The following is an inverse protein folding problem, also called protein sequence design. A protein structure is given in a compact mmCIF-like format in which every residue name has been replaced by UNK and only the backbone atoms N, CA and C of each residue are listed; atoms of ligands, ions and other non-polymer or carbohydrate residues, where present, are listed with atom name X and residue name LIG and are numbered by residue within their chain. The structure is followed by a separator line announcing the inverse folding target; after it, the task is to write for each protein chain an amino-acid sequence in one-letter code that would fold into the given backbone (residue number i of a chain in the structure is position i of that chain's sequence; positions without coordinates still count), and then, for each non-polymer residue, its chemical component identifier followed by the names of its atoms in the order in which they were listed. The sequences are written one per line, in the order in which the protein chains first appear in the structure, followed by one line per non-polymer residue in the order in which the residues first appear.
data_IF_978818165532
#
_entry.id   IF_978818165532
#
_cell.length_a   1.000
_cell.length_b   1.000
_cell.length_c   1.000
_cell.angle_alpha   90.00
_cell.angle_beta   90.00
_cell.angle_gamma   90.00
#
_symmetry.space_group_name_H-M   'P 1'
#
loop_
_entity.id
_entity.type
_entity.pdbx_description
1 polymer ?
#
# COMPACT_ATOMS: atom_id res chain seq x y z
N UNK A 1 38.84 3.47 39.37
CA UNK A 1 37.86 3.99 38.83
C UNK A 1 38.24 4.72 37.29
N UNK A 2 39.26 4.64 37.50
CA UNK A 2 39.51 4.74 35.67
C UNK A 2 39.48 4.19 34.56
N UNK A 3 39.48 2.94 34.75
CA UNK A 3 39.27 1.79 33.59
C UNK A 3 36.91 1.64 32.66
N UNK A 4 36.53 2.67 33.62
CA UNK A 4 35.02 2.45 33.07
C UNK A 4 34.78 3.55 31.83
N UNK A 5 35.67 4.73 32.47
CA UNK A 5 35.50 6.27 31.39
C UNK A 5 35.89 5.78 29.82
N UNK A 6 37.05 5.16 29.89
CA UNK A 6 38.24 4.96 29.01
C UNK A 6 37.05 3.73 27.78
N UNK A 7 36.25 3.23 28.45
CA UNK A 7 35.76 1.81 27.77
C UNK A 7 34.54 2.69 26.99
N UNK A 8 33.86 3.49 27.34
CA UNK A 8 32.65 4.32 27.05
C UNK A 8 32.94 5.18 26.18
N UNK A 9 34.28 5.72 26.07
CA UNK A 9 34.71 7.01 25.41
C UNK A 9 35.09 6.15 23.58
N UNK A 10 35.80 4.89 23.62
CA UNK A 10 36.08 3.70 22.63
C UNK A 10 34.39 3.01 22.13
N UNK A 11 33.28 3.20 22.73
CA UNK A 11 32.09 2.81 22.28
C UNK A 11 31.44 3.75 21.46
N UNK A 12 31.57 4.87 21.85
CA UNK A 12 30.73 6.27 21.15
C UNK A 12 31.61 6.95 20.24
N UNK A 13 33.16 6.70 20.26
CA UNK A 13 33.54 6.98 19.20
C UNK A 13 33.62 5.75 17.71
N UNK A 14 33.50 4.61 17.85
CA UNK A 14 33.13 3.51 17.13
C UNK A 14 31.81 4.33 16.83
N UNK A 15 30.52 4.39 17.02
CA UNK A 15 29.45 4.43 16.66
C UNK A 15 29.51 5.68 16.13
N UNK A 16 30.22 7.07 15.88
CA UNK A 16 30.28 8.17 15.37
C UNK A 16 31.24 7.58 13.83
N UNK A 17 32.46 6.73 13.92
CA UNK A 17 32.76 6.47 12.85
C UNK A 17 31.61 5.22 11.89
N UNK A 18 31.26 4.59 12.60
CA UNK A 18 30.43 3.48 11.87
C UNK A 18 29.05 4.43 11.30
N UNK A 19 28.17 5.66 12.06
CA UNK A 19 27.28 6.73 11.24
C UNK A 19 28.62 7.22 10.51
N UNK A 20 29.56 7.53 10.22
CA UNK A 20 30.14 8.06 8.98
C UNK A 20 30.58 7.66 7.80
N UNK A 21 30.93 6.03 8.44
CA UNK A 21 31.12 5.12 7.12
C UNK A 21 29.95 4.89 6.59
N UNK A 22 28.72 4.75 7.35
CA UNK A 22 27.41 4.55 6.15
C UNK A 22 27.34 5.80 5.70
N UNK A 23 27.59 7.12 6.42
CA UNK A 23 27.05 8.43 5.23
C UNK A 23 27.34 8.62 4.13
N UNK A 24 28.50 8.45 4.46
CA UNK A 24 30.01 8.46 3.33
C UNK A 24 29.39 7.22 2.44
N UNK A 25 29.32 5.70 2.33
CA UNK A 25 28.43 5.21 1.62
C UNK A 25 27.04 5.61 0.93
N UNK A 26 26.44 5.69 1.34
CA UNK A 26 25.27 6.61 1.18
C UNK A 26 25.25 7.78 0.43
N UNK A 27 26.60 8.90 0.45
CA UNK A 27 26.76 9.86 -0.25
C UNK A 27 27.42 9.14 -1.73
N UNK A 28 28.25 8.22 -1.43
CA UNK A 28 28.53 8.16 -3.08
C UNK A 28 27.73 7.11 -3.43
N UNK A 29 26.78 6.17 -2.73
CA UNK A 29 25.95 5.51 -3.86
C UNK A 29 24.78 6.25 -4.28
N UNK A 30 24.52 7.45 -3.21
CA UNK A 30 23.57 8.71 -4.18
C UNK A 30 24.53 9.64 -4.90
N UNK A 31 25.27 9.51 -5.04
CA UNK A 31 26.03 10.49 -6.39
C UNK A 31 26.49 9.71 -7.42
N UNK A 32 26.46 8.13 -7.29
CA UNK A 32 26.81 7.43 -8.58
C UNK A 32 25.58 7.44 -9.01
N UNK A 33 24.82 6.97 -8.13
CA UNK A 33 23.09 6.76 -8.95
C UNK A 33 22.96 8.41 -9.26
N UNK A 34 23.27 9.43 -9.22
CA UNK A 34 23.05 10.72 -9.13
C UNK A 34 23.71 11.11 -10.35
N UNK A 35 25.33 10.92 -10.47
CA UNK A 35 25.76 10.97 -11.82
C UNK A 35 25.33 10.02 -13.01
N UNK A 36 25.07 9.03 -12.87
CA UNK A 36 24.51 7.86 -14.08
C UNK A 36 23.35 7.86 -14.32
N UNK A 37 22.26 8.55 -13.35
CA UNK A 37 21.11 9.28 -13.61
C UNK A 37 20.88 10.58 -14.15
N UNK A 38 21.74 11.57 -13.88
CA UNK A 38 21.98 12.86 -14.78
C UNK A 38 22.39 12.38 -16.19
N UNK A 39 23.15 10.91 -16.38
CA UNK A 39 23.65 11.50 -17.71
C UNK A 39 22.59 10.23 -18.64
N UNK A 40 21.56 9.18 -17.81
CA UNK A 40 20.72 8.76 -17.94
C UNK A 40 19.46 9.60 -18.56
N UNK A 41 19.29 10.94 -17.71
CA UNK A 41 17.57 11.55 -17.20
C UNK A 41 18.32 12.32 -18.98
N UNK A 42 19.51 13.01 -18.72
CA UNK A 42 20.09 14.10 -19.62
C UNK A 42 19.65 12.98 -21.38
N UNK A 43 20.17 11.84 -21.94
CA UNK A 43 19.30 11.09 -22.98
C UNK A 43 18.17 10.75 -22.86
N UNK A 44 17.69 10.40 -21.38
CA UNK A 44 16.39 10.19 -21.71
C UNK A 44 15.18 11.75 -22.15
N UNK A 45 15.58 12.55 -21.51
CA UNK A 45 14.83 14.18 -21.72
C UNK A 45 15.33 14.17 -23.43
N UNK A 46 17.00 14.13 -23.46
CA UNK A 46 16.87 14.31 -25.41
C UNK A 46 16.15 12.85 -26.38
N UNK A 47 15.99 12.13 -25.80
CA UNK A 47 15.21 11.05 -26.21
C UNK A 47 13.38 11.03 -26.16
N UNK A 48 12.90 12.14 -25.44
CA UNK A 48 11.98 12.15 -24.75
C UNK A 48 11.71 13.30 -25.88
N UNK A 49 12.64 14.28 -25.69
CA UNK A 49 12.18 15.70 -26.62
C UNK A 49 12.36 15.03 -27.94
N UNK A 50 13.42 14.11 -28.66
CA UNK A 50 13.44 13.56 -30.00
C UNK A 50 12.17 12.74 -30.40
N UNK A 51 11.42 12.28 -29.43
CA UNK A 51 9.74 11.52 -29.51
C UNK A 51 9.00 12.82 -29.82
N UNK A 52 8.97 13.88 -29.55
CA UNK A 52 8.16 15.18 -29.94
C UNK A 52 8.55 15.77 -31.54
N UNK A 53 7.88 14.98 -32.19
CA UNK A 53 6.78 15.58 -33.10
C UNK A 53 4.99 15.13 -32.85
N UNK A 54 4.42 16.07 -32.23
CA UNK A 54 3.19 15.94 -32.31
C UNK A 54 2.52 14.47 -31.82
N UNK A 55 2.73 13.97 -30.28
CA UNK A 55 1.43 13.10 -29.97
C UNK A 55 1.37 13.39 -28.70
N UNK A 56 0.68 13.57 -28.15
CA UNK A 56 0.06 13.57 -26.03
C UNK A 56 0.33 12.61 -25.57
N UNK A 57 0.69 11.78 -25.69
CA UNK A 57 0.53 9.98 -25.09
C UNK A 57 1.45 9.52 -23.86
N UNK A 58 3.00 10.26 -24.22
CA UNK A 58 3.58 9.66 -22.93
C UNK A 58 3.40 9.53 -21.57
N UNK A 59 2.52 10.80 -21.49
CA UNK A 59 2.17 11.45 -20.59
C UNK A 59 0.92 10.77 -19.53
N UNK A 60 0.50 9.70 -20.14
CA UNK A 60 -0.49 8.89 -19.79
C UNK A 60 -0.37 7.88 -18.80
N UNK A 61 0.72 7.33 -18.57
CA UNK A 61 1.01 5.90 -17.82
C UNK A 61 0.92 6.69 -16.47
N UNK A 62 1.07 7.48 -15.83
CA UNK A 62 0.77 7.57 -14.15
C UNK A 62 -0.45 8.32 -14.21
N UNK A 63 -0.80 8.74 -15.14
CA UNK A 63 -2.77 10.01 -15.04
C UNK A 63 -3.06 8.06 -15.23
N UNK A 64 -3.03 7.40 -15.95
CA UNK A 64 -3.79 6.16 -16.68
C UNK A 64 -3.81 5.24 -14.79
N UNK A 65 -2.99 4.94 -14.19
CA UNK A 65 -2.87 4.44 -13.10
C UNK A 65 -3.92 4.89 -12.09
N UNK A 66 -3.43 6.30 -11.88
CA UNK A 66 -4.53 6.87 -10.71
C UNK A 66 -5.78 6.87 -11.63
N UNK A 67 -6.34 7.21 -12.45
CA UNK A 67 -7.50 7.34 -13.00
C UNK A 67 -8.04 5.55 -13.29
N UNK A 68 -7.19 4.63 -13.65
CA UNK A 68 -7.79 3.43 -13.66
C UNK A 68 -7.89 3.17 -11.78
N UNK A 69 -7.09 3.34 -10.57
CA UNK A 69 -7.64 2.57 -9.47
C UNK A 69 -8.67 3.44 -8.71
N UNK A 70 -8.73 4.81 -8.76
CA UNK A 70 -10.03 5.44 -8.63
C UNK A 70 -11.16 4.69 -9.50
N UNK A 71 -11.47 4.72 -10.96
CA UNK A 71 -12.41 4.32 -11.70
C UNK A 71 -12.69 2.57 -11.04
N UNK A 72 -11.72 1.93 -10.77
CA UNK A 72 -11.92 0.64 -9.99
C UNK A 72 -12.27 1.11 -8.51
N UNK A 73 -12.11 1.97 -7.98
CA UNK A 73 -12.68 1.97 -6.62
C UNK A 73 -14.26 2.79 -6.69
N UNK A 74 -14.28 3.68 -7.53
CA UNK A 74 -15.92 4.17 -7.72
C UNK A 74 -16.83 3.05 -8.37
N UNK A 75 -15.84 2.26 -9.44
CA UNK A 75 -16.81 1.28 -10.27
C UNK A 75 -17.45 0.38 -8.82
N UNK A 76 -16.10 -0.07 -7.92
CA UNK A 76 -16.94 -1.52 -6.60
C UNK A 76 -17.77 -0.58 -5.95
N UNK A 77 -17.80 0.63 -5.95
CA UNK A 77 -18.29 1.73 -4.55
C UNK A 77 -19.73 1.58 -5.47
N UNK A 78 -20.12 1.55 -7.06
CA UNK A 78 -20.99 1.59 -7.17
C UNK A 78 -22.08 0.82 -7.61
N UNK A 79 -21.15 -0.14 -7.93
CA UNK A 79 -21.63 -2.07 -8.74
C UNK A 79 -22.02 -2.82 -7.06
N UNK A 80 -21.53 -2.62 -6.17
CA UNK A 80 -21.76 -3.70 -5.08
C UNK A 80 -22.12 -2.68 -3.61
N UNK A 81 -22.23 -1.33 -4.00
CA UNK A 81 -22.12 -0.43 -2.30
C UNK A 81 -21.47 -0.26 -2.01
N UNK A 82 -21.52 0.06 -0.63
CA UNK A 82 -20.24 0.15 0.41
C UNK A 82 -19.73 -1.38 0.18
N UNK A 83 -18.59 -1.46 -0.14
CA UNK A 83 -18.22 -3.01 -0.45
C UNK A 83 -17.51 -2.98 1.14
N UNK A 84 -16.71 -4.48 1.40
CA UNK A 84 -16.46 -4.77 2.73
C UNK A 84 -16.02 -3.91 3.76
N UNK A 85 -16.33 -3.50 4.56
CA UNK A 85 -16.58 -2.14 5.76
C UNK A 85 -15.55 -3.41 6.33
N UNK A 86 -13.96 -2.87 6.04
CA UNK A 86 -12.61 -3.72 6.71
C UNK A 86 -12.89 -3.65 7.91
N UNK A 87 -13.48 -2.66 9.00
CA UNK A 87 -13.41 -2.01 9.94
C UNK A 87 -15.35 -1.89 10.14
N UNK A 88 -15.34 -2.89 11.20
CA UNK A 88 -17.00 -2.90 11.70
C UNK A 88 -16.73 -1.47 13.10
N UNK A 89 -15.52 -1.03 13.11
CA UNK A 89 -15.56 0.10 14.00
C UNK A 89 -15.47 1.23 13.33
N UNK A 90 -15.23 1.62 12.52
CA UNK A 90 -15.28 2.09 11.22
C UNK A 90 -16.28 2.19 9.43
N UNK A 91 -17.55 2.17 9.48
CA UNK A 91 -18.29 2.06 8.83
C UNK A 91 -17.64 2.94 7.55
N UNK A 92 -17.12 3.86 7.63
CA UNK A 92 -16.81 4.68 6.63
C UNK A 92 -15.27 4.05 5.76
N UNK A 93 -14.63 3.24 6.24
CA UNK A 93 -13.67 2.43 5.99
C UNK A 93 -13.75 1.38 5.17
N UNK A 94 -14.08 1.60 4.13
CA UNK A 94 -14.49 0.22 3.07
C UNK A 94 -13.29 0.09 2.63
N UNK A 95 -12.90 -1.03 1.96
CA UNK A 95 -12.08 -1.52 0.98
C UNK A 95 -12.37 -0.63 -0.24
N UNK A 96 -12.92 -0.47 -0.66
CA UNK A 96 -13.47 0.31 -2.32
C UNK A 96 -13.50 2.36 -1.44
N UNK A 97 -13.77 2.39 -0.51
CA UNK A 97 -13.01 3.78 0.00
C UNK A 97 -11.85 3.89 -0.12
N UNK A 98 -10.61 3.29 0.74
CA UNK A 98 -9.39 3.16 0.78
C UNK A 98 -8.72 3.19 -0.89
N UNK A 99 -9.73 2.40 -1.72
CA UNK A 99 -8.88 2.73 -3.00
C UNK A 99 -9.10 3.98 -3.49
N UNK A 100 -10.71 4.38 -3.46
CA UNK A 100 -10.65 5.70 -3.87
C UNK A 100 -9.95 7.06 -3.26
N UNK A 101 -9.27 7.00 -2.21
CA UNK A 101 -8.93 7.92 -0.81
C UNK A 101 -7.20 7.47 -1.54
N UNK A 102 -7.01 6.71 -2.06
CA UNK A 102 -5.60 5.96 -2.43
C UNK A 102 -5.12 6.76 -4.17
N UNK A 103 -6.22 6.61 -4.45
CA UNK A 103 -6.17 6.46 -5.85
C UNK A 103 -6.30 8.29 -6.30
N UNK A 104 -6.95 8.94 -5.68
CA UNK A 104 -7.23 10.16 -5.62
C UNK A 104 -5.76 11.08 -5.36
N UNK A 105 -5.09 10.27 -3.84
CA UNK A 105 -3.85 11.02 -3.75
C UNK A 105 -2.85 10.54 -4.84
N UNK A 106 -2.73 9.37 -5.25
CA UNK A 106 -2.09 8.99 -6.61
C UNK A 106 -1.92 10.25 -7.61
N UNK A 107 -3.86 10.22 -7.86
CA UNK A 107 -4.11 11.00 -9.22
C UNK A 107 -3.49 12.36 -8.76
N UNK A 108 -3.62 13.26 -7.75
CA UNK A 108 -3.08 14.49 -7.27
C UNK A 108 -1.81 14.44 -7.30
N UNK A 109 -0.88 14.13 -6.76
CA UNK A 109 0.76 14.06 -6.98
C UNK A 109 1.24 13.53 -8.57
N UNK A 110 0.60 12.98 -9.08
CA UNK A 110 0.79 12.28 -10.58
C UNK A 110 0.59 14.36 -11.22
N UNK A 111 -0.39 14.39 -11.27
CA UNK A 111 -1.00 15.81 -11.63
C UNK A 111 0.12 16.72 -11.40
N UNK A 112 0.09 17.04 -9.87
CA UNK A 112 1.35 17.85 -9.48
C UNK A 112 2.80 17.84 -10.20
N UNK A 113 3.62 16.35 -10.55
CA UNK A 113 4.71 16.05 -10.52
C UNK A 113 4.38 16.80 -12.29
N UNK A 114 3.61 16.36 -13.22
CA UNK A 114 3.23 16.10 -14.09
C UNK A 114 3.81 17.83 -14.79
N UNK A 115 2.57 18.52 -14.12
CA UNK A 115 2.48 19.85 -14.44
C UNK A 115 3.47 20.58 -14.03
N UNK A 116 4.55 20.62 -13.05
CA UNK A 116 5.41 21.13 -12.36
C UNK A 116 6.47 20.86 -13.48
N UNK A 117 7.05 19.81 -13.50
CA UNK A 117 7.80 19.60 -14.66
C UNK A 117 8.09 20.19 -16.01
N UNK A 118 6.65 20.22 -16.65
CA UNK A 118 5.97 21.22 -18.31
C UNK A 118 6.20 22.51 -17.95
N UNK A 119 5.51 23.16 -16.76
CA UNK A 119 5.27 24.52 -16.34
C UNK A 119 6.95 24.83 -16.03
N UNK A 120 8.14 24.21 -15.53
CA UNK A 120 9.35 24.41 -14.52
C UNK A 120 8.85 25.04 -13.62
N UNK A 121 7.88 24.95 -12.93
CA UNK A 121 7.33 26.04 -11.60
C UNK A 121 7.72 25.50 -10.47
N UNK A 122 8.89 26.64 -9.99
CA UNK A 122 9.70 26.10 -8.81
C UNK A 122 8.15 25.54 -7.47
N UNK A 123 7.87 26.17 -7.09
CA UNK A 123 6.43 25.94 -6.41
C UNK A 123 5.65 24.74 -6.17
N UNK A 124 5.63 24.25 -7.83
CA UNK A 124 4.86 22.56 -8.01
C UNK A 124 5.81 21.85 -7.36
N UNK A 125 6.80 21.88 -8.07
CA UNK A 125 7.91 20.98 -8.40
C UNK A 125 8.40 20.68 -6.77
N UNK A 126 8.49 21.77 -5.93
CA UNK A 126 8.45 21.86 -4.26
C UNK A 126 7.72 21.06 -3.51
N UNK A 127 6.21 21.04 -3.89
CA UNK A 127 5.60 20.67 -3.36
C UNK A 127 5.08 19.63 -3.13
N UNK A 128 5.61 18.76 -4.98
CA UNK A 128 5.66 17.75 -5.36
C UNK A 128 6.73 16.45 -4.76
N UNK A 129 8.10 17.41 -4.18
CA UNK A 129 8.98 16.50 -3.54
C UNK A 129 8.20 16.68 -2.41
N UNK A 130 7.53 17.33 -1.45
CA UNK A 130 7.67 17.33 -0.30
C UNK A 130 6.62 16.41 0.03
N UNK A 131 5.83 16.04 -0.71
CA UNK A 131 4.06 15.30 -1.20
C UNK A 131 4.94 13.51 -0.60
N UNK A 132 6.21 13.34 -1.70
CA UNK A 132 6.75 12.12 -1.24
C UNK A 132 7.33 12.04 -0.71
N UNK A 133 8.22 13.12 -0.07
CA UNK A 133 9.26 12.94 1.10
C UNK A 133 8.40 12.49 2.33
N UNK A 134 6.84 13.28 2.76
CA UNK A 134 6.36 12.98 3.52
C UNK A 134 5.29 11.39 3.55
N UNK A 135 5.18 11.12 1.98
CA UNK A 135 4.80 9.53 2.07
C UNK A 135 5.98 8.12 2.42
N UNK A 136 7.11 8.50 1.60
CA UNK A 136 8.43 7.56 2.08
C UNK A 136 8.46 7.63 3.30
N UNK A 137 8.37 9.11 4.55
CA UNK A 137 8.28 8.61 6.12
C UNK A 137 6.89 7.72 6.49
N UNK A 138 5.71 8.02 6.06
CA UNK A 138 4.23 7.46 6.43
C UNK A 138 4.55 5.80 6.07
N UNK A 139 5.35 5.39 4.69
CA UNK A 139 5.55 4.21 4.56
C UNK A 139 6.74 3.27 5.37
N UNK A 140 7.65 4.01 5.72
CA UNK A 140 8.72 3.47 7.13
C UNK A 140 7.78 3.68 8.49
N UNK A 141 7.30 4.86 8.56
CA UNK A 141 6.73 4.96 10.13
C UNK A 141 5.30 3.37 10.02
N UNK A 142 4.49 3.09 9.36
CA UNK A 142 3.79 1.99 9.05
C UNK A 142 4.22 0.66 8.96
N UNK A 143 5.29 0.79 7.64
CA UNK A 143 5.82 -0.69 8.29
C UNK A 143 6.74 -1.24 10.08
N UNK A 144 7.37 -0.08 10.37
CA UNK A 144 7.65 -0.14 11.42
C UNK A 144 6.38 -0.66 12.73
N UNK A 145 5.24 0.49 12.30
CA UNK A 145 4.46 -0.12 13.37
C UNK A 145 4.04 -1.30 13.08
N UNK A 146 3.79 -1.55 11.83
CA UNK A 146 2.90 -3.08 11.91
C UNK A 146 4.07 -4.47 12.25
N UNK A 147 5.39 -4.23 11.97
CA UNK A 147 5.87 -4.96 12.60
C UNK A 147 6.04 -5.11 14.23
N UNK A 148 6.00 -3.72 15.03
CA UNK A 148 7.02 -3.22 16.40
C UNK A 148 4.89 -3.76 17.13
N UNK A 149 3.73 -4.22 16.19
CA UNK A 149 2.46 -4.33 16.76
C UNK A 149 1.41 -5.35 16.53
N UNK A 150 2.42 -6.47 15.34
CA UNK A 150 2.28 -7.47 14.97
C UNK A 150 1.09 -8.21 16.01
N UNK A 151 1.35 -8.58 16.95
CA UNK A 151 0.73 -9.43 17.55
C UNK A 151 -0.95 -8.77 17.98
N UNK A 152 -0.93 -7.26 18.18
CA UNK A 152 -1.93 -6.48 18.38
C UNK A 152 -3.05 -6.36 17.06
N UNK A 153 -1.96 -6.55 15.97
CA UNK A 153 -3.09 -6.49 14.27
C UNK A 153 -3.74 -7.53 14.79
N UNK A 154 -3.55 -8.90 14.75
CA UNK A 154 -3.94 -9.97 14.69
C UNK A 154 -4.87 -9.78 15.54
N UNK A 155 -4.68 -9.68 16.51
CA UNK A 155 -6.28 -10.03 17.31
C UNK A 155 -7.38 -8.77 17.03
N UNK A 156 -6.57 -7.51 16.51
CA UNK A 156 -7.79 -6.29 16.00
C UNK A 156 -8.52 -6.83 14.82
N UNK A 157 -7.56 -7.58 14.12
CA UNK A 157 -8.29 -8.25 12.70
C UNK A 157 -9.42 -9.44 12.93
N UNK A 158 -9.01 -10.18 13.51
CA UNK A 158 -9.99 -11.01 13.95
C UNK A 158 -11.32 -10.91 14.69
N UNK A 159 -11.21 -10.15 15.95
CA UNK A 159 -12.26 -9.06 16.16
C UNK A 159 -12.96 -8.77 15.14
N UNK A 160 -11.94 -7.25 14.20
CA UNK A 160 -12.75 -6.62 13.88
C UNK A 160 -13.73 -7.61 12.56
N UNK A 161 -13.05 -8.61 12.12
CA UNK A 161 -13.84 -9.75 11.01
C UNK A 161 -15.02 -10.23 11.55
N UNK A 162 -14.91 -10.79 12.97
CA UNK A 162 -15.84 -11.01 13.79
C UNK A 162 -16.91 -10.25 14.00
N UNK A 163 -17.29 -9.15 13.99
CA UNK A 163 -18.24 -7.82 14.10
C UNK A 163 -18.48 -7.86 12.48
N UNK A 164 -17.59 -7.91 11.41
CA UNK A 164 -18.13 -7.83 10.49
C UNK A 164 -18.84 -9.28 9.79
N UNK A 165 -18.81 -10.51 10.52
CA UNK A 165 -19.97 -11.22 10.30
C UNK A 165 -21.36 -10.85 11.13
N UNK A 166 -21.18 -10.25 11.65
CA UNK A 166 -22.67 -10.08 12.06
C UNK A 166 -23.27 -9.11 11.81
N UNK A 167 -22.79 -8.67 10.20
CA UNK A 167 -23.40 -7.48 9.16
C UNK A 167 -24.21 -8.74 7.49
N UNK A 168 -23.35 -10.04 8.25
CA UNK A 168 -23.69 -10.87 6.71
C UNK A 168 -25.38 -10.88 6.68
N UNK A 169 -25.31 -10.77 5.12
CA UNK A 169 -26.93 -10.83 4.86
C UNK A 169 -28.21 -9.90 5.39
N UNK A 170 -27.01 -8.41 5.82
CA UNK A 170 -27.92 -7.30 6.00
C UNK A 170 -28.45 -6.52 5.18
N UNK A 171 -29.50 -5.87 4.89
CA UNK A 171 -29.97 -4.84 3.80
C UNK A 171 -28.84 -3.86 3.71
N UNK A 172 -28.10 -3.18 2.67
CA UNK A 172 -26.65 -2.70 2.15
C UNK A 172 -25.70 -3.02 2.68
N UNK A 173 -25.73 -4.69 3.10
CA UNK A 173 -24.04 -4.76 2.97
C UNK A 173 -23.80 -6.56 2.10
N UNK A 174 -24.45 -5.95 1.25
CA UNK A 174 -24.63 -7.06 -0.17
C UNK A 174 -22.79 -7.48 -0.35
N UNK A 175 -21.84 -6.01 -0.59
CA UNK A 175 -20.78 -6.47 -0.65
C UNK A 175 -20.06 -7.09 0.25
N UNK A 176 -20.04 -7.07 1.36
CA UNK A 176 -19.37 -7.59 2.40
C UNK A 176 -19.58 -9.35 1.89
N UNK A 177 -21.16 -9.42 1.84
CA UNK A 177 -21.64 -10.43 1.96
C UNK A 177 -21.19 -11.60 1.17
N UNK A 178 -21.10 -10.56 -0.08
CA UNK A 178 -20.29 -11.37 -1.64
C UNK A 178 -18.79 -11.94 -1.21
N UNK A 179 -18.11 -10.65 -0.20
CA UNK A 179 -16.67 -11.35 -0.26
C UNK A 179 -16.31 -12.22 0.70
N UNK A 180 -17.65 -12.15 1.62
CA UNK A 180 -17.16 -13.44 2.63
C UNK A 180 -17.52 -14.98 1.86
N UNK A 181 -18.50 -14.98 0.71
CA UNK A 181 -18.63 -16.54 0.10
C UNK A 181 -17.62 -16.20 -0.22
N UNK A 182 -16.86 -15.32 -1.01
CA UNK A 182 -15.85 -15.40 -2.18
C UNK A 182 -14.40 -16.28 -1.18
N UNK A 183 -14.47 -15.61 0.02
CA UNK A 183 -13.25 -16.12 0.92
C UNK A 183 -13.19 -17.78 0.93
N UNK A 184 -14.85 -17.23 1.75
CA UNK A 184 -14.97 -19.30 2.38
C UNK A 184 -15.03 -20.26 1.12
N UNK A 185 -15.36 -20.07 0.07
CA UNK A 185 -15.35 -20.80 -1.62
C UNK A 185 -13.53 -20.89 -1.91
N UNK A 186 -13.10 -19.98 -2.13
CA UNK A 186 -11.64 -19.73 -2.75
C UNK A 186 -10.50 -20.26 -1.58
N UNK A 187 -10.86 -20.35 -0.04
CA UNK A 187 -9.47 -20.88 0.76
C UNK A 187 -10.11 -21.82 1.49
N UNK A 188 -11.26 -22.15 1.24
CA UNK A 188 -11.87 -23.77 1.77
C UNK A 188 -11.91 -23.28 3.09
N UNK A 189 -12.51 -22.62 3.50
CA UNK A 189 -12.36 -22.62 5.17
C UNK A 189 -14.26 -22.02 5.65
N UNK A 190 -13.88 -21.95 6.99
CA UNK A 190 -15.69 -21.33 7.72
C UNK A 190 -15.12 -20.66 8.85
N UNK A 191 -15.94 -19.55 8.66
CA UNK A 191 -15.64 -18.32 10.22
C UNK A 191 -14.33 -17.99 10.26
N UNK A 192 -14.43 -16.65 11.22
CA UNK A 192 -13.24 -16.16 11.58
C UNK A 192 -11.51 -17.10 12.11
N UNK A 193 -12.65 -17.97 13.15
CA UNK A 193 -11.53 -18.41 13.86
C UNK A 193 -12.18 -20.23 13.75
N UNK A 194 -13.39 -20.04 13.45
CA UNK A 194 -13.88 -21.42 13.32
C UNK A 194 -15.35 -21.39 13.14
N UNK A 195 -16.00 -22.17 12.08
CA UNK A 195 -17.20 -22.12 11.52
C UNK A 195 -18.53 -21.99 13.01
N UNK A 196 -18.15 -22.66 13.82
CA UNK A 196 -18.74 -21.76 15.21
C UNK A 196 -19.29 -20.34 15.30
N UNK A 197 -18.56 -19.70 14.66
CA UNK A 197 -18.91 -18.22 14.79
C UNK A 197 -20.05 -18.02 14.18
N UNK A 198 -20.43 -18.45 13.09
CA UNK A 198 -22.01 -18.07 12.48
C UNK A 198 -22.77 -18.37 13.28
N UNK A 199 -22.79 -19.02 14.30
CA UNK A 199 -23.75 -19.65 14.72
C UNK A 199 -24.43 -18.34 16.01
N UNK A 200 -23.71 -17.65 16.58
CA UNK A 200 -23.94 -16.20 16.65
C UNK A 200 -24.64 -15.45 15.96
N UNK A 201 -24.25 -15.24 14.63
CA UNK A 201 -24.77 -14.40 13.25
C UNK A 201 -26.67 -15.25 13.17
N UNK A 202 -26.42 -16.31 13.00
CA UNK A 202 -27.92 -17.08 13.12
C UNK A 202 -28.40 -17.19 13.86
N UNK A 203 -27.92 -17.26 15.54
CA UNK A 203 -28.84 -17.70 16.55
C UNK A 203 -29.18 -19.11 16.18
N UNK A 204 -28.60 -19.88 15.05
CA UNK A 204 -28.67 -21.15 15.22
C UNK A 204 -27.51 -22.10 14.75
N UNK A 205 -27.43 -23.42 14.95
CA UNK A 205 -26.36 -24.27 14.71
C UNK A 205 -26.31 -24.53 12.96
N UNK A 206 -26.44 -23.71 11.77
CA UNK A 206 -25.90 -23.29 10.74
C UNK A 206 -24.94 -22.50 10.02
N UNK A 207 -24.58 -22.77 9.24
CA UNK A 207 -23.59 -21.86 8.21
C UNK A 207 -23.98 -21.44 7.05
N UNK A 208 -23.41 -20.58 5.81
CA UNK A 208 -23.60 -20.26 5.24
C UNK A 208 -23.52 -21.47 3.98
N UNK A 209 -23.88 -21.67 2.96
CA UNK A 209 -23.97 -22.45 1.81
C UNK A 209 -22.10 -22.23 1.71
N UNK A 210 -21.43 -21.47 1.04
CA UNK A 210 -20.55 -21.42 0.75
C UNK A 210 -19.27 -21.70 1.97
N UNK A 211 -20.03 -22.10 3.26
CA UNK A 211 -18.97 -23.41 3.72
C UNK A 211 -18.95 -24.81 4.07
N UNK A 212 -19.63 -25.05 2.57
CA UNK A 212 -19.80 -26.66 3.08
C UNK A 212 -18.76 -27.25 1.82
N UNK A 213 -18.34 -28.32 2.00
CA UNK A 213 -17.05 -29.03 1.16
C UNK A 213 -17.83 -29.31 -0.12
N UNK A 214 -18.74 -29.71 -0.43
CA UNK A 214 -19.56 -29.67 -1.94
C UNK A 214 -20.67 -28.66 -1.98
N UNK A 215 -20.60 -27.74 -2.62
CA UNK A 215 -21.45 -26.71 -2.67
C UNK A 215 -22.94 -27.51 -3.13
N UNK A 216 -24.01 -27.06 -2.04
CA UNK A 216 -25.53 -27.79 -2.37
C UNK A 216 -26.62 -26.71 -2.18
N UNK A 217 -27.59 -26.44 -2.71
CA UNK A 217 -28.65 -25.41 -1.70
C UNK A 217 -28.91 -25.94 -0.57
N UNK A 218 -28.73 -25.34 0.35
CA UNK A 218 -29.46 -25.63 1.79
C UNK A 218 -28.44 -26.40 2.74
N UNK A 219 -26.85 -26.96 2.22
CA UNK A 219 -26.23 -27.24 2.62
C UNK A 219 -25.43 -27.13 3.83
N UNK A 220 -25.50 -25.83 4.59
CA UNK A 220 -25.11 -24.88 5.41
C UNK A 220 -26.24 -25.27 6.88
N UNK A 221 -27.73 -25.88 6.66
CA UNK A 221 -28.30 -25.99 7.67
C UNK A 221 -28.87 -27.53 7.84
N UNK A 222 -28.13 -28.61 7.20
CA UNK A 222 -27.51 -29.90 7.95
C UNK A 222 -26.53 -30.59 7.58
N UNK A 223 -26.28 -31.29 9.24
CA UNK A 223 -24.74 -32.10 8.97
C UNK A 223 -23.49 -31.34 8.98
N UNK A 224 -23.28 -31.38 10.23
CA UNK A 224 -22.40 -30.53 10.31
C UNK A 224 -20.80 -31.20 10.41
N UNK A 225 -20.77 -32.61 9.32
CA UNK A 225 -19.69 -33.47 9.28
C UNK A 225 -19.25 -32.59 7.87
N UNK A 226 -20.48 -32.22 7.21
CA UNK A 226 -19.70 -31.58 5.94
C UNK A 226 -19.39 -30.22 5.47
N UNK A 227 -18.77 -29.36 6.64
CA UNK A 227 -18.77 -28.24 6.54
C UNK A 227 -16.87 -27.86 6.96
N UNK A 228 -16.37 -27.23 5.97
CA UNK A 228 -15.49 -26.53 6.58
C UNK A 228 -14.82 -26.53 7.68
N UNK A 229 -13.77 -26.86 8.36
CA UNK A 229 -13.19 -26.46 9.80
C UNK A 229 -12.20 -25.86 9.90
N UNK A 230 -11.39 -25.15 8.86
CA UNK A 230 -10.41 -24.91 9.02
C UNK A 230 -10.60 -23.54 9.62
N UNK A 231 -10.10 -22.37 9.93
CA UNK A 231 -10.21 -21.09 10.07
C UNK A 231 -10.13 -20.06 8.88
N UNK A 232 -10.70 -18.94 8.84
CA UNK A 232 -10.34 -18.47 7.09
C UNK A 232 -9.34 -17.67 7.54
N UNK A 233 -9.19 -16.81 8.87
CA UNK A 233 -8.13 -15.94 9.07
C UNK A 233 -6.96 -16.60 8.95
N UNK A 234 -6.73 -17.88 9.48
CA UNK A 234 -5.49 -18.68 9.61
C UNK A 234 -5.17 -18.70 7.59
N UNK A 235 -6.08 -19.27 7.50
CA UNK A 235 -5.66 -19.85 5.96
C UNK A 235 -5.01 -18.35 4.81
N UNK A 236 -6.21 -17.40 5.02
CA UNK A 236 -5.43 -16.07 4.32
C UNK A 236 -4.37 -15.66 5.06
N UNK A 237 -3.81 -15.62 6.12
CA UNK A 237 -2.26 -15.56 7.08
C UNK A 237 -1.38 -16.70 6.28
N UNK A 238 -1.81 -17.46 6.48
CA UNK A 238 -0.97 -18.15 5.70
C UNK A 238 -0.86 -18.26 4.24
N UNK A 239 -1.49 -18.18 3.84
CA UNK A 239 -1.56 -17.79 2.09
C UNK A 239 -0.24 -16.36 1.81
N UNK A 240 -0.93 -15.49 2.87
CA UNK A 240 -0.08 -14.43 2.59
C UNK A 240 1.25 -14.51 3.10
N UNK A 241 1.95 -15.12 4.09
CA UNK A 241 2.88 -16.11 4.39
C UNK A 241 3.87 -16.44 3.06
N UNK A 242 3.36 -17.41 2.54
CA UNK A 242 3.54 -18.08 1.26
C UNK A 242 3.71 -17.33 0.39
N UNK A 243 3.13 -16.01 0.00
CA UNK A 243 3.15 -14.99 -0.82
C UNK A 243 3.89 -13.60 -0.41
N UNK A 244 4.94 -13.67 0.78
CA UNK A 244 5.43 -12.32 1.18
C UNK A 244 6.51 -12.38 0.27
N UNK A 245 7.25 -12.87 -0.47
CA UNK A 245 8.25 -12.38 -1.46
C UNK A 245 7.68 -11.18 -2.42
N UNK A 246 6.17 -11.63 -2.94
CA UNK A 246 5.22 -10.17 -4.03
C UNK A 246 5.12 -9.24 -3.12
N UNK A 247 4.97 -9.00 -2.28
CA UNK A 247 4.54 -8.00 -1.26
C UNK A 247 5.52 -7.28 -0.65
N UNK A 248 6.85 -7.94 -0.56
CA UNK A 248 8.03 -6.91 -0.03
C UNK A 248 8.57 -6.79 -1.66
N UNK A 249 8.81 -7.43 -2.76
CA UNK A 249 8.91 -6.79 -3.66
C UNK A 249 8.26 -5.63 -4.53
N UNK A 250 6.57 -5.57 -4.23
CA UNK A 250 6.03 -4.16 -4.19
C UNK A 250 6.33 -2.99 -3.43
N UNK A 251 6.60 -3.56 -1.85
CA UNK A 251 7.03 -2.72 -1.18
C UNK A 251 8.49 -1.94 -2.02
N UNK A 252 9.57 -2.98 -2.41
CA UNK A 252 10.90 -2.22 -2.73
C UNK A 252 10.70 -1.36 -3.83
N UNK A 253 9.83 -1.80 -5.23
CA UNK A 253 9.65 -1.24 -6.17
C UNK A 253 8.78 0.45 -5.83
N UNK A 254 8.14 0.18 -5.28
CA UNK A 254 6.83 1.42 -4.67
C UNK A 254 8.40 2.20 -4.26
N UNK A 255 9.15 1.98 -2.82
CA UNK A 255 10.37 2.63 -2.81
C UNK A 255 11.33 3.52 -3.14
N UNK A 256 11.73 2.43 -4.42
CA UNK A 256 12.62 3.19 -5.30
C UNK A 256 12.13 3.52 -6.05
N UNK A 257 10.73 4.00 -6.64
CA UNK A 257 10.09 4.61 -7.38
C UNK A 257 10.21 6.28 -7.49
N UNK A 258 9.84 5.94 -5.68
CA UNK A 258 9.48 7.39 -4.94
C UNK A 258 11.24 7.98 -4.58
N UNK A 259 12.08 7.40 -4.34
CA UNK A 259 13.32 7.77 -4.61
C UNK A 259 13.99 8.59 -5.94
N UNK A 260 13.51 8.29 -6.77
CA UNK A 260 13.76 8.23 -8.29
C UNK A 260 13.01 9.69 -8.24
N UNK A 261 12.09 9.94 -7.90
CA UNK A 261 10.90 11.13 -8.38
C UNK A 261 11.33 12.13 -6.74
N UNK A 262 12.10 11.82 -6.10
CA UNK A 262 12.32 12.62 -5.44
C UNK A 262 13.70 13.18 -5.85
N UNK A 263 14.85 12.52 -6.18
CA UNK A 263 16.31 13.02 -6.86
C UNK A 263 15.28 13.81 -8.36
N UNK A 264 14.69 13.73 -8.95
CA UNK A 264 14.40 14.19 -10.45
C UNK A 264 13.79 15.31 -10.62
N UNK A 265 13.00 15.51 -9.05
CA UNK A 265 12.34 16.57 -8.63
C UNK A 265 13.34 17.91 -7.95
N UNK A 266 14.26 17.40 -7.54
CA UNK A 266 15.54 17.84 -6.96
C UNK A 266 16.41 18.47 -7.77
N UNK A 267 16.66 17.88 -9.09
CA UNK A 267 17.67 18.06 -9.94
C UNK A 267 17.06 18.80 -11.18
N UNK A 268 15.67 19.12 -11.57
CA UNK A 268 15.05 19.86 -12.35
C UNK A 268 14.72 20.67 -10.81
N UNK A 269 14.17 21.08 -10.07
CA UNK A 269 14.68 22.32 -8.92
C UNK A 269 15.67 23.47 -8.84
N UNK A 270 16.78 22.01 -8.62
CA UNK A 270 18.39 23.09 -8.92
C UNK A 270 18.86 23.56 -10.50
N UNK A 271 18.34 23.03 -11.76
CA UNK A 271 18.40 23.45 -13.01
C UNK A 271 17.58 24.73 -12.92
N UNK A 272 16.31 24.84 -12.67
CA UNK A 272 15.06 25.87 -12.58
C UNK A 272 15.70 27.39 -11.82
N UNK A 273 16.58 26.65 -10.60
CA UNK A 273 16.93 27.96 -9.63
C UNK A 273 18.73 28.36 -10.71
N UNK A 274 19.30 27.58 -11.32
CA UNK A 274 20.32 28.20 -12.30
C UNK A 274 20.12 28.97 -13.40
N UNK A 275 19.04 28.68 -13.60
CA UNK A 275 18.80 29.29 -15.15
C UNK A 275 18.19 31.10 -14.81
N UNK A 276 16.96 31.26 -14.01
CA UNK A 276 17.04 32.29 -13.39
C UNK A 276 18.28 33.34 -13.21
N UNK A 277 19.39 32.97 -12.48
CA UNK A 277 20.29 33.34 -11.93
C UNK A 277 21.06 33.62 -13.10
N UNK A 278 21.01 33.29 -13.94
CA UNK A 278 21.59 33.60 -15.87
C UNK A 278 21.09 34.55 -16.08
N UNK A 279 19.87 34.62 -15.93
CA UNK A 279 18.56 35.90 -16.76
C UNK A 279 18.69 36.71 -15.64
N UNK A 280 19.05 37.06 -14.80
CA UNK A 280 18.75 38.04 -13.50
C UNK A 280 20.21 39.08 -13.51
#
# INVERSE_FOLDING_TARGET
MWSKTTMGQQEEDNERECKRLFFSTLDAVLGEMSARFNKQNRQLVEALCALHPENESFMDVEKLGGCGILGVGVWLSVTQGNFATLSSSLPSLSAANLLIVVGTIIMVIGCLGCVGAVKESRPLLLSFFILLLLIFFLEILSITLFFVYQDQIDHYARRDLKRGLQLFGTEGNVGLTNAWMIVQTDFRCCGVTNHTDWFDVYNASRVPDSCCLEYSDNCGLENPGTWWTAPCYERVKDWLQENLVALWIFALCTALTQILGLVFSMTMFCHAVKVETFYA
#
